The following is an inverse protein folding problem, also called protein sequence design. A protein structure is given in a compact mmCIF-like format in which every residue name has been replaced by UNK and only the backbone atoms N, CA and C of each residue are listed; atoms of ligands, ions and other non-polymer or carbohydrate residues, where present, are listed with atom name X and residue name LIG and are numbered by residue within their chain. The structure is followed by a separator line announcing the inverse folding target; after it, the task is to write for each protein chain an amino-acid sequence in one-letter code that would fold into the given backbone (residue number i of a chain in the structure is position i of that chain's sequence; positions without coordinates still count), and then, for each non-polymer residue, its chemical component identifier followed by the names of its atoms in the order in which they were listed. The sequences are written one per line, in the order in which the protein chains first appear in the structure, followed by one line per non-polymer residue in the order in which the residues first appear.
data_IF_576161859989
#
_entry.id   IF_576161859989
#
_cell.length_a   1.000
_cell.length_b   1.000
_cell.length_c   1.000
_cell.angle_alpha   90.00
_cell.angle_beta   90.00
_cell.angle_gamma   90.00
#
_symmetry.space_group_name_H-M   'P 1'
#
loop_
_entity.id
_entity.type
_entity.pdbx_description
1 polymer ?
#
# COMPACT_ATOMS: atom_id res chain seq x y z
N UNK A 1 21.36 8.51 8.03
CA UNK A 1 20.23 8.94 8.86
C UNK A 1 20.43 9.81 9.99
N UNK A 2 19.49 11.09 9.96
CA UNK A 2 19.60 11.73 11.02
C UNK A 2 18.09 12.12 11.71
N UNK A 3 18.02 12.81 12.05
CA UNK A 3 16.46 13.45 13.02
C UNK A 3 15.58 13.75 11.66
N UNK A 4 14.37 13.36 12.56
CA UNK A 4 13.13 13.44 11.04
C UNK A 4 13.34 12.47 10.07
N UNK A 5 14.14 11.53 9.89
CA UNK A 5 14.26 10.34 9.36
C UNK A 5 13.26 9.37 9.71
N UNK A 6 12.27 8.61 8.63
CA UNK A 6 11.36 7.63 8.84
C UNK A 6 12.26 6.25 8.73
N UNK A 7 12.31 5.25 10.04
CA UNK A 7 13.46 4.25 9.45
C UNK A 7 12.09 2.83 10.24
N UNK A 8 12.80 1.80 9.55
CA UNK A 8 12.75 0.49 9.93
C UNK A 8 13.73 -0.31 10.44
N UNK A 9 14.04 -0.52 12.16
CA UNK A 9 14.98 -2.10 12.47
C UNK A 9 14.14 -3.10 12.03
N UNK A 10 15.04 -3.85 11.53
CA UNK A 10 14.95 -5.30 10.93
C UNK A 10 16.31 -6.19 11.70
N UNK A 11 15.22 -6.69 12.88
CA UNK A 11 16.21 -7.14 13.92
C UNK A 11 15.20 -8.28 14.51
N UNK A 12 14.07 -8.54 13.90
CA UNK A 12 13.27 -10.05 14.34
C UNK A 12 11.97 -9.00 15.10
N UNK A 13 12.16 -7.88 15.06
CA UNK A 13 10.64 -7.11 15.71
C UNK A 13 10.25 -6.29 15.09
N UNK A 14 10.84 -5.76 13.93
CA UNK A 14 9.86 -4.68 12.81
C UNK A 14 9.98 -3.53 13.61
N UNK A 15 10.46 -3.06 14.30
CA UNK A 15 10.51 -1.56 14.78
C UNK A 15 10.14 -0.70 14.33
N UNK A 16 9.56 0.42 13.79
CA UNK A 16 9.25 1.42 12.67
C UNK A 16 8.95 2.30 13.70
N UNK A 17 9.74 3.69 13.31
CA UNK A 17 9.04 5.27 13.06
C UNK A 17 10.06 6.31 13.04
N UNK A 18 9.93 7.29 13.64
CA UNK A 18 10.32 8.72 13.22
C UNK A 18 11.60 9.14 14.68
N UNK A 19 12.54 9.12 13.56
CA UNK A 19 13.70 9.07 14.21
C UNK A 19 13.40 10.76 14.81
N UNK A 20 13.58 10.80 16.40
CA UNK A 20 13.33 11.86 17.29
C UNK A 20 14.28 12.60 17.78
N UNK A 21 15.57 11.53 18.10
CA UNK A 21 16.53 12.16 18.90
C UNK A 21 17.64 10.92 18.41
N UNK A 22 18.77 11.26 18.66
CA UNK A 22 20.37 10.75 18.11
C UNK A 22 21.60 10.94 19.55
N UNK A 23 21.86 10.21 20.42
CA UNK A 23 22.45 10.48 21.50
C UNK A 23 23.54 9.67 21.15
N UNK A 24 24.98 9.91 22.17
CA UNK A 24 25.80 9.01 22.16
C UNK A 24 25.73 7.51 22.81
N UNK A 25 24.74 7.24 22.76
CA UNK A 25 24.51 5.56 23.15
C UNK A 25 23.46 5.18 22.89
N UNK A 26 22.36 5.91 22.60
CA UNK A 26 20.55 5.19 22.17
C UNK A 26 20.53 6.64 20.82
N UNK A 27 19.56 5.78 20.33
CA UNK A 27 18.63 6.24 19.88
C UNK A 27 17.43 6.63 19.71
N UNK A 28 16.52 7.19 19.75
CA UNK A 28 15.04 7.23 20.23
C UNK A 28 14.33 7.55 18.73
N UNK A 29 13.18 6.67 18.63
CA UNK A 29 12.12 6.41 17.94
C UNK A 29 10.95 6.73 17.93
N UNK A 30 10.16 7.48 17.67
CA UNK A 30 8.39 7.50 17.99
C UNK A 30 7.85 6.93 16.90
N UNK A 31 7.05 5.60 17.13
CA UNK A 31 5.50 5.07 16.51
C UNK A 31 4.84 5.65 15.78
N UNK A 32 4.15 4.70 15.08
CA UNK A 32 2.55 5.57 15.08
C UNK A 32 1.89 5.46 16.25
N UNK A 33 2.22 4.83 16.92
CA UNK A 33 1.09 4.79 18.36
C UNK A 33 1.37 5.85 19.31
N UNK A 34 2.41 6.41 18.99
CA UNK A 34 2.56 7.86 20.11
C UNK A 34 3.75 6.79 21.08
N UNK A 35 4.00 5.95 20.72
CA UNK A 35 5.05 5.54 21.82
C UNK A 35 6.26 5.32 21.29
N UNK A 36 7.46 6.23 22.40
CA UNK A 36 8.37 6.28 21.93
C UNK A 36 9.61 5.30 22.93
N UNK A 37 10.63 4.72 21.57
CA UNK A 37 11.04 3.26 21.43
C UNK A 37 12.88 3.67 21.76
N UNK A 38 13.56 3.94 22.85
CA UNK A 38 15.21 4.20 22.93
C UNK A 38 15.36 3.08 22.43
N UNK A 39 16.69 2.76 21.64
CA UNK A 39 17.77 2.06 21.00
C UNK A 39 18.95 1.50 21.68
N UNK A 40 19.17 1.03 22.15
CA UNK A 40 21.24 1.09 22.01
C UNK A 40 21.33 1.67 20.66
N UNK A 41 22.74 2.39 21.11
CA UNK A 41 23.30 2.14 19.55
C UNK A 41 24.25 1.30 18.87
N UNK A 42 24.49 0.46 20.07
CA UNK A 42 25.23 -1.50 19.55
C UNK A 42 24.18 -1.74 18.79
N UNK A 43 23.00 -1.89 19.25
CA UNK A 43 21.55 -2.43 18.50
C UNK A 43 21.46 -1.95 17.14
N UNK A 44 21.67 -0.54 17.36
CA UNK A 44 21.47 -0.25 15.93
C UNK A 44 22.69 -0.17 14.60
N UNK A 45 23.72 -0.22 15.31
CA UNK A 45 25.35 -0.37 14.56
C UNK A 45 25.03 -1.98 14.13
N UNK A 46 24.42 -3.06 14.55
CA UNK A 46 24.62 -4.22 14.35
C UNK A 46 22.85 -4.61 13.21
N UNK A 47 22.33 -4.13 13.43
CA UNK A 47 20.75 -3.96 12.77
C UNK A 47 20.90 -3.65 11.53
N UNK A 48 20.20 -3.94 10.78
CA UNK A 48 19.83 -3.93 9.52
C UNK A 48 18.65 -2.74 9.42
N UNK A 49 19.09 -1.57 9.15
CA UNK A 49 18.40 -0.02 9.04
C UNK A 49 18.09 0.21 7.78
N UNK A 50 16.38 0.19 7.87
CA UNK A 50 15.85 0.73 6.29
C UNK A 50 15.42 2.16 6.52
N UNK A 51 15.79 3.06 6.06
CA UNK A 51 15.58 4.19 5.97
C UNK A 51 14.40 4.89 4.77
N UNK A 52 13.24 4.74 5.32
CA UNK A 52 12.46 5.59 4.07
C UNK A 52 12.02 6.05 3.78
N UNK A 53 13.17 7.43 4.10
CA UNK A 53 12.92 8.85 3.72
C UNK A 53 14.27 9.23 3.54
N UNK A 54 15.74 8.00 3.57
CA UNK A 54 16.95 8.63 2.81
C UNK A 54 17.35 8.60 1.53
N UNK A 55 16.78 7.65 1.05
CA UNK A 55 16.13 8.20 -0.90
C UNK A 55 16.69 9.17 -1.34
N UNK A 56 17.50 9.16 -2.43
CA UNK A 56 17.90 10.64 -3.24
C UNK A 56 16.57 11.65 -3.32
N UNK A 57 15.16 10.88 -3.77
CA UNK A 57 14.21 11.63 -2.75
C UNK A 57 13.28 11.06 -1.81
N UNK A 58 12.93 12.45 -1.15
CA UNK A 58 11.83 11.47 -0.06
C UNK A 58 10.91 11.62 -0.26
N UNK A 59 10.20 10.47 -1.25
CA UNK A 59 9.30 9.84 -1.67
C UNK A 59 9.10 8.13 -1.04
N UNK A 60 7.95 8.43 -0.53
CA UNK A 60 7.66 6.51 -0.82
C UNK A 60 6.62 6.23 -1.59
N UNK A 61 6.97 5.21 -1.65
CA UNK A 61 5.98 4.91 -3.21
C UNK A 61 4.97 3.57 -2.27
N UNK A 62 3.47 3.87 -2.42
CA UNK A 62 2.54 2.94 -2.21
C UNK A 62 1.79 2.44 -3.32
N UNK A 63 1.46 1.88 -2.78
CA UNK A 63 0.74 0.41 -3.64
C UNK A 63 -0.68 0.36 -3.27
N UNK A 64 -2.09 -0.02 -4.08
CA UNK A 64 -3.03 0.08 -4.54
C UNK A 64 -3.48 -1.20 -5.18
N UNK A 65 -3.58 -2.14 -4.39
CA UNK A 65 -4.04 -3.60 -5.08
C UNK A 65 -5.81 -3.61 -5.61
N UNK A 66 -6.44 -3.69 -6.41
CA UNK A 66 -7.46 -3.79 -6.67
C UNK A 66 -7.52 -4.82 -8.04
N UNK A 67 -8.70 -5.43 -7.63
CA UNK A 67 -9.24 -7.13 -8.73
C UNK A 67 -10.47 -6.40 -9.30
N UNK A 68 -10.45 -6.49 -10.60
CA UNK A 68 -11.63 -6.17 -11.54
C UNK A 68 -12.33 -7.89 -11.89
N UNK A 69 -13.37 -8.23 -12.64
CA UNK A 69 -14.17 -8.85 -13.18
C UNK A 69 -13.18 -9.30 -14.74
N UNK A 70 -13.38 -10.90 -14.84
CA UNK A 70 -13.08 -10.62 -16.05
C UNK A 70 -13.81 -10.06 -17.41
N UNK A 71 -13.57 -10.02 -18.06
CA UNK A 71 -14.16 -9.12 -19.08
C UNK A 71 -14.33 -7.16 -18.73
N UNK A 72 -13.74 -6.59 -17.76
CA UNK A 72 -13.44 -5.77 -17.64
C UNK A 72 -12.68 -4.98 -19.01
N UNK A 73 -12.88 -3.83 -19.21
CA UNK A 73 -12.12 -3.42 -20.29
C UNK A 73 -10.43 -2.79 -19.10
N UNK A 74 -9.68 -2.94 -19.97
CA UNK A 74 -8.03 -2.85 -19.62
C UNK A 74 -7.64 -1.47 -19.41
N UNK A 75 -7.73 -0.91 -20.25
CA UNK A 75 -7.88 0.40 -20.73
C UNK A 75 -8.41 1.49 -20.08
N UNK A 76 -9.76 0.82 -19.73
CA UNK A 76 -10.85 1.90 -18.81
C UNK A 76 -10.23 1.60 -17.58
N UNK A 77 -9.69 0.52 -16.95
CA UNK A 77 -9.55 0.43 -15.75
C UNK A 77 -7.95 1.00 -15.68
N UNK A 78 -7.43 1.06 -16.56
CA UNK A 78 -5.82 2.20 -16.25
C UNK A 78 -6.07 3.30 -16.05
N UNK A 79 -7.02 4.33 -17.62
CA UNK A 79 -7.53 5.18 -17.28
C UNK A 79 -8.46 6.20 -15.90
N UNK A 80 -9.24 5.27 -15.53
CA UNK A 80 -9.99 5.24 -13.96
C UNK A 80 -9.01 5.34 -12.68
N UNK A 81 -8.18 3.99 -13.07
CA UNK A 81 -6.82 4.19 -11.49
C UNK A 81 -6.05 5.46 -11.79
N UNK A 82 -5.54 5.70 -12.94
CA UNK A 82 -4.80 7.26 -13.36
C UNK A 82 -5.53 8.36 -12.95
N UNK A 83 -7.16 8.34 -13.10
CA UNK A 83 -7.44 9.47 -12.93
C UNK A 83 -7.59 9.59 -11.15
N UNK A 84 -7.73 8.64 -10.93
CA UNK A 84 -7.83 8.74 -9.20
C UNK A 84 -6.73 9.47 -8.61
N UNK A 85 -5.49 8.83 -9.07
CA UNK A 85 -3.73 9.05 -8.64
C UNK A 85 -3.45 10.44 -8.77
N UNK A 86 -4.48 11.46 -9.99
CA UNK A 86 -4.17 12.73 -10.31
C UNK A 86 -4.91 13.54 -9.54
N UNK A 87 -6.25 13.26 -9.30
CA UNK A 87 -7.26 13.89 -8.47
C UNK A 87 -6.96 13.67 -6.78
N UNK A 88 -6.00 12.94 -6.25
CA UNK A 88 -5.33 13.28 -5.27
C UNK A 88 -4.40 14.21 -4.82
N UNK A 89 -4.90 15.37 -4.33
CA UNK A 89 -3.61 16.06 -3.90
C UNK A 89 -2.71 15.69 -2.87
N UNK A 90 -2.82 14.29 -2.10
CA UNK A 90 -1.96 14.08 -1.67
C UNK A 90 -0.62 12.94 -2.53
N UNK A 91 -1.10 12.92 -3.49
CA UNK A 91 -0.35 11.95 -4.47
C UNK A 91 0.34 12.90 -5.29
N UNK A 92 2.03 12.75 -5.29
CA UNK A 92 2.83 13.36 -5.85
C UNK A 92 2.77 13.13 -7.47
N UNK A 93 2.95 14.25 -7.99
CA UNK A 93 2.83 14.04 -9.56
C UNK A 93 4.51 13.80 -10.16
N UNK A 94 5.61 13.82 -9.50
CA UNK A 94 6.68 13.51 -9.81
C UNK A 94 7.57 12.09 -8.44
N UNK A 95 7.73 11.34 -9.11
CA UNK A 95 7.60 10.24 -10.23
C UNK A 95 6.23 9.98 -10.29
N UNK A 96 5.81 10.06 -11.70
CA UNK A 96 4.71 10.04 -12.42
C UNK A 96 3.46 8.66 -11.22
N UNK A 97 2.37 8.75 -11.22
CA UNK A 97 1.74 7.40 -11.14
C UNK A 97 1.81 6.53 -12.11
N UNK A 98 1.87 5.10 -11.60
CA UNK A 98 1.77 4.59 -12.74
C UNK A 98 0.67 3.08 -12.39
N UNK A 99 -0.11 2.28 -13.02
CA UNK A 99 -1.35 1.58 -13.76
C UNK A 99 0.07 -0.02 -13.53
N UNK A 100 -0.17 -1.01 -13.25
CA UNK A 100 -0.17 -2.35 -13.81
C UNK A 100 -0.63 -3.44 -13.72
N UNK A 101 -0.97 -4.22 -14.43
CA UNK A 101 -1.82 -5.46 -14.64
C UNK A 101 -0.91 -6.50 -14.01
N UNK A 102 -1.21 -6.65 -12.77
CA UNK A 102 0.23 -8.18 -11.87
C UNK A 102 -0.34 -9.55 -12.65
N UNK A 103 -1.55 -10.03 -12.70
CA UNK A 103 -1.75 -11.49 -12.79
C UNK A 103 -3.14 -11.17 -12.55
N UNK A 104 -3.95 -12.60 -13.41
CA UNK A 104 -4.79 -13.37 -13.96
C UNK A 104 -5.13 -14.31 -12.23
N UNK A 105 -6.02 -13.51 -11.69
CA UNK A 105 -6.09 -13.91 -10.22
C UNK A 105 -7.53 -15.04 -10.62
N UNK A 106 -7.76 -16.48 -9.61
CA UNK A 106 -8.96 -16.92 -9.27
C UNK A 106 -9.91 -16.05 -10.02
N UNK A 107 -10.42 -15.51 -9.97
CA UNK A 107 -11.77 -14.78 -10.03
C UNK A 107 -11.82 -13.01 -10.26
N UNK A 108 -10.61 -12.74 -10.66
CA UNK A 108 -10.10 -11.26 -11.22
C UNK A 108 -9.11 -11.23 -12.26
N UNK A 109 -9.10 -10.36 -12.32
CA UNK A 109 -7.91 -9.30 -13.01
C UNK A 109 -7.34 -8.56 -12.22
N UNK A 110 -5.52 -8.59 -11.80
CA UNK A 110 -5.36 -8.21 -10.72
C UNK A 110 -4.61 -6.91 -11.11
N UNK A 111 -4.76 -5.80 -10.75
CA UNK A 111 -4.43 -4.64 -10.87
C UNK A 111 -3.34 -3.66 -9.61
N UNK A 112 -2.29 -3.04 -10.06
CA UNK A 112 -2.00 -2.63 -9.10
C UNK A 112 -1.74 -0.83 -9.23
N UNK A 113 -2.08 0.11 -8.38
CA UNK A 113 -1.83 1.61 -8.65
C UNK A 113 -0.82 1.33 -7.91
N UNK A 114 0.47 2.46 -8.60
CA UNK A 114 1.64 2.53 -7.70
C UNK A 114 1.57 4.34 -7.78
N UNK A 115 1.86 4.57 -6.32
CA UNK A 115 1.53 5.90 -6.47
C UNK A 115 3.23 6.29 -5.40
N UNK A 116 3.12 7.50 -4.99
CA UNK A 116 4.46 8.26 -4.29
C UNK A 116 3.92 9.27 -3.57
N UNK A 117 3.99 9.58 -1.89
CA UNK A 117 3.89 10.46 -1.07
C UNK A 117 4.90 10.99 -0.57
N UNK A 118 4.86 12.01 -0.46
CA UNK A 118 6.39 13.05 0.26
C UNK A 118 6.43 12.81 1.50
N UNK A 119 5.76 11.89 2.50
CA UNK A 119 5.97 11.76 3.80
C UNK A 119 5.25 10.54 4.08
N UNK A 120 6.37 9.19 4.55
CA UNK A 120 6.10 7.82 5.00
C UNK A 120 4.92 7.27 5.69
N UNK A 121 5.36 9.08 6.96
CA UNK A 121 3.78 8.37 7.67
C UNK A 121 2.77 8.80 7.30
N UNK A 122 2.08 9.30 6.37
CA UNK A 122 0.44 9.24 5.87
C UNK A 122 0.58 8.62 4.97
N UNK A 123 1.50 7.67 4.62
CA UNK A 123 0.82 6.07 3.88
C UNK A 123 -0.29 5.83 4.20
N UNK A 124 -0.17 5.48 5.47
CA UNK A 124 -1.92 4.64 5.77
C UNK A 124 -3.00 5.57 5.22
N UNK A 125 -3.16 6.46 5.91
CA UNK A 125 -4.36 7.63 5.36
C UNK A 125 -4.42 7.52 3.83
N UNK A 126 -3.44 8.11 3.25
CA UNK A 126 -3.44 8.09 1.43
C UNK A 126 -3.78 6.60 0.74
N UNK A 127 -3.49 5.67 1.63
CA UNK A 127 -3.99 4.54 1.22
C UNK A 127 -5.90 4.49 1.70
N UNK A 128 -5.43 4.34 2.54
CA UNK A 128 -7.27 4.96 3.11
C UNK A 128 -8.20 5.52 2.21
N UNK A 129 -7.50 6.62 1.80
CA UNK A 129 -8.57 7.88 0.81
C UNK A 129 -8.39 7.57 -0.75
N UNK A 130 -7.29 6.18 -1.45
CA UNK A 130 -7.10 6.13 -2.58
C UNK A 130 -8.29 4.52 -2.59
N UNK A 131 -7.94 3.65 -1.83
CA UNK A 131 -8.79 2.87 -1.79
C UNK A 131 -10.47 3.11 -1.54
N UNK A 132 -10.73 4.52 -1.02
CA UNK A 132 -12.18 4.65 -1.06
C UNK A 132 -12.44 5.55 -2.67
N UNK A 133 -11.94 5.81 -3.49
CA UNK A 133 -11.85 6.80 -4.37
C UNK A 133 -11.96 6.29 -5.01
N UNK A 134 -10.91 4.83 -5.49
CA UNK A 134 -11.00 3.77 -6.15
C UNK A 134 -12.09 2.80 -6.77
N UNK A 135 -12.97 2.49 -5.17
CA UNK A 135 -14.33 2.03 -5.07
C UNK A 135 -15.18 2.47 -5.83
N UNK A 136 -15.31 4.01 -5.24
CA UNK A 136 -16.82 5.01 -5.06
C UNK A 136 -16.35 5.19 -6.84
N UNK A 137 -15.14 5.49 -7.81
CA UNK A 137 -15.08 5.30 -8.66
C UNK A 137 -15.60 4.24 -9.88
N UNK A 138 -15.27 2.90 -9.59
CA UNK A 138 -14.96 1.93 -10.46
C UNK A 138 -16.74 1.97 -10.12
N UNK A 139 -17.75 2.10 -9.09
CA UNK A 139 -19.07 2.10 -9.02
C UNK A 139 -19.48 2.92 -10.17
N UNK A 140 -19.28 4.18 -10.12
CA UNK A 140 -19.97 5.04 -11.06
C UNK A 140 -19.76 5.26 -12.66
N UNK A 141 -18.46 4.51 -12.69
CA UNK A 141 -17.80 4.00 -13.95
C UNK A 141 -18.24 2.50 -14.61
N UNK A 142 -19.18 1.32 -13.64
CA UNK A 142 -19.44 0.48 -14.15
C UNK A 142 -18.34 -0.67 -14.01
N UNK A 143 -17.14 -0.51 -13.26
CA UNK A 143 -16.21 -1.37 -13.36
C UNK A 143 -16.71 -2.27 -12.39
N UNK A 144 -16.95 -3.64 -12.57
CA UNK A 144 -17.73 -4.73 -11.42
C UNK A 144 -15.85 -5.12 -10.06
N UNK A 145 -15.69 -5.09 -9.51
CA UNK A 145 -14.99 -5.64 -8.23
C UNK A 145 -15.61 -7.05 -7.72
N UNK A 146 -14.98 -8.23 -8.38
CA UNK A 146 -15.79 -9.49 -8.64
C UNK A 146 -15.89 -10.00 -7.26
N UNK A 147 -16.83 -10.93 -6.59
CA UNK A 147 -17.16 -11.83 -5.30
C UNK A 147 -16.19 -12.90 -6.06
N UNK A 148 -15.71 -13.74 -5.12
CA UNK A 148 -15.58 -15.14 -5.47
C UNK A 148 -16.19 -15.90 -6.36
N UNK A 149 -15.97 -16.59 -7.38
CA UNK A 149 -16.51 -17.33 -8.25
C UNK A 149 -16.30 -18.57 -8.22
N UNK A 150 -17.90 -19.17 -8.30
CA UNK A 150 -16.78 -21.00 -8.19
C UNK A 150 -18.16 -22.08 -8.65
N UNK A 151 -17.47 -22.98 -10.17
CA UNK A 151 -18.39 -23.26 -10.44
C UNK A 151 -18.71 -24.64 -10.18
N UNK A 152 -20.25 -24.99 -9.74
CA UNK A 152 -20.43 -26.14 -9.11
C UNK A 152 -20.73 -27.56 -9.93
N UNK A 153 -20.26 -28.54 -9.60
CA UNK A 153 -20.79 -29.53 -10.65
C UNK A 153 -21.24 -30.72 -9.44
N UNK A 154 -22.97 -30.78 -9.27
CA UNK A 154 -23.91 -31.44 -8.86
C UNK A 154 -24.05 -32.54 -9.49
N UNK A 155 -23.25 -33.54 -8.74
CA UNK A 155 -23.15 -35.08 -9.36
C UNK A 155 -24.54 -35.83 -8.96
N UNK A 156 -25.26 -35.60 -7.97
CA UNK A 156 -26.19 -36.35 -7.22
C UNK A 156 -27.01 -35.18 -6.20
N UNK A 157 -28.54 -35.09 -6.53
CA UNK A 157 -29.28 -34.53 -5.50
C UNK A 157 -29.86 -35.90 -4.80
N UNK A 158 -30.14 -35.59 -3.12
CA UNK A 158 -31.39 -36.54 -2.70
C UNK A 158 -32.24 -36.50 -2.86
N UNK A 159 -33.21 -37.01 -2.80
CA UNK A 159 -34.97 -37.70 -3.72
C UNK A 159 -35.59 -36.51 -2.88
N UNK A 160 -35.13 -35.79 -1.51
CA UNK A 160 -35.93 -35.14 -0.83
C UNK A 160 -35.63 -33.35 -0.75
N UNK A 161 -35.67 -32.81 -2.29
CA UNK A 161 -34.59 -31.70 -2.30
C UNK A 161 -35.58 -30.74 -3.10
N UNK A 162 -37.18 -31.28 -3.29
CA UNK A 162 -38.39 -30.35 -3.24
C UNK A 162 -39.13 -30.19 -2.37
#
# INVERSE_FOLDING_TARGET
MKIGDYVVLDDGGGIRGKVTHIGIRSTRLLTRDDVEVTIPNSIMGNSKVVNESGGPHVKYRIRVAVGVAYGSDIDQVRDVLMSVAHESETVCDQPEPRVRFRAFGASSLDFELLCWVDNPELRGRVLDALNSAVYKRFLVEGIEIPFAKQDLYIKELPDNAV
#
